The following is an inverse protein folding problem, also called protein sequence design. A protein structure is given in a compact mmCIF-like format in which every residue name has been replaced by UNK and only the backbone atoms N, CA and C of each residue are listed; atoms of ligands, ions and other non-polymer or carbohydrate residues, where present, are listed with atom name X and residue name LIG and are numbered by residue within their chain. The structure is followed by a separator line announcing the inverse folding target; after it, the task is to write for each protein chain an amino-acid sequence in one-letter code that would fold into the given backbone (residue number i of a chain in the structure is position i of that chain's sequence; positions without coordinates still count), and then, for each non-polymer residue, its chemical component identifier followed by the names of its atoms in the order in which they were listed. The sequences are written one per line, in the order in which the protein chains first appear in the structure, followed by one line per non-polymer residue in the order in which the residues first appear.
data_IF_699750061021
#
_entry.id   IF_699750061021
#
_cell.length_a   1.000
_cell.length_b   1.000
_cell.length_c   1.000
_cell.angle_alpha   90.00
_cell.angle_beta   90.00
_cell.angle_gamma   90.00
#
_symmetry.space_group_name_H-M   'P 1'
#
loop_
_entity.id
_entity.type
_entity.pdbx_description
1 polymer ?
#
# COMPACT_ATOMS: atom_id res chain seq x y z
N UNK A 1 26.46 0.21 -1.99
CA UNK A 1 26.23 0.56 -0.66
C UNK A 1 25.08 -0.40 -0.08
N UNK A 2 25.36 -0.85 0.99
CA UNK A 2 24.63 -2.15 1.69
C UNK A 2 22.68 -1.52 1.69
N UNK A 3 22.48 -0.69 1.73
CA UNK A 3 20.76 0.37 1.81
C UNK A 3 20.65 -0.18 0.15
N UNK A 4 21.18 -0.13 -0.83
CA UNK A 4 20.52 -0.50 -1.83
C UNK A 4 20.65 -1.90 -2.51
N UNK A 5 21.15 -2.65 -1.99
CA UNK A 5 20.99 -4.20 -1.56
C UNK A 5 19.45 -4.36 -1.39
N UNK A 6 19.18 -3.79 0.18
CA UNK A 6 18.25 -4.32 0.56
C UNK A 6 17.05 -3.87 -0.37
N UNK A 7 17.14 -2.50 -0.53
CA UNK A 7 16.21 -2.33 -1.32
C UNK A 7 15.97 -2.94 -2.82
N UNK A 8 16.69 -3.75 -3.30
CA UNK A 8 16.54 -4.77 -4.58
C UNK A 8 16.19 -5.99 -4.18
N UNK A 9 16.84 -6.48 -2.54
CA UNK A 9 15.80 -7.34 -2.31
C UNK A 9 14.69 -7.62 -1.83
N UNK A 10 14.24 -6.83 -1.44
CA UNK A 10 12.42 -6.51 -1.02
C UNK A 10 11.73 -6.57 -2.21
N UNK A 11 12.15 -6.15 -3.41
CA UNK A 11 11.78 -5.73 -4.73
C UNK A 11 11.33 -6.85 -5.56
N UNK A 12 12.44 -7.64 -5.26
CA UNK A 12 12.26 -9.43 -5.78
C UNK A 12 11.08 -10.13 -5.33
N UNK A 13 11.41 -10.07 -3.57
CA UNK A 13 10.38 -10.73 -3.04
C UNK A 13 9.08 -10.21 -3.14
N UNK A 14 8.64 -8.70 -3.60
CA UNK A 14 7.45 -8.18 -3.85
C UNK A 14 7.19 -9.05 -5.35
N UNK A 15 8.00 -8.99 -6.45
CA UNK A 15 7.56 -9.38 -7.28
C UNK A 15 7.53 -10.11 -7.46
N UNK A 16 7.72 -11.48 -7.00
CA UNK A 16 7.65 -13.18 -6.47
C UNK A 16 6.41 -13.20 -6.11
N UNK A 17 5.74 -12.78 -5.30
CA UNK A 17 4.51 -12.54 -4.53
C UNK A 17 3.41 -12.43 -5.43
N UNK A 18 3.80 -11.45 -6.35
CA UNK A 18 2.57 -10.82 -7.33
C UNK A 18 2.68 -11.80 -8.29
N UNK A 19 4.05 -12.56 -8.97
CA UNK A 19 3.55 -13.46 -9.88
C UNK A 19 2.70 -15.04 -9.43
N UNK A 20 3.01 -15.40 -8.00
CA UNK A 20 2.75 -16.01 -7.64
C UNK A 20 1.01 -16.31 -7.10
N UNK A 21 0.85 -14.91 -6.63
CA UNK A 21 -0.43 -14.58 -6.64
C UNK A 21 -1.30 -14.80 -8.19
N UNK A 22 -0.82 -14.32 -9.05
CA UNK A 22 -1.38 -14.51 -10.62
C UNK A 22 -1.26 -15.61 -11.00
N UNK A 23 -0.32 -16.64 -10.79
CA UNK A 23 -0.12 -18.18 -10.56
C UNK A 23 -1.14 -19.31 -10.24
N UNK A 24 -1.71 -18.90 -8.78
CA UNK A 24 -2.52 -18.85 -8.14
C UNK A 24 -3.67 -19.17 -8.83
N UNK A 25 -4.08 -17.98 -9.11
CA UNK A 25 -5.49 -17.23 -9.67
C UNK A 25 -5.95 -18.33 -10.92
N UNK A 26 -4.66 -18.52 -11.53
CA UNK A 26 -4.90 -20.01 -12.72
C UNK A 26 -5.23 -21.27 -12.34
N UNK A 27 -4.67 -21.68 -11.14
CA UNK A 27 -5.02 -22.85 -10.58
C UNK A 27 -5.73 -23.44 -9.25
N UNK A 28 -6.19 -22.04 -8.48
CA UNK A 28 -6.76 -22.54 -7.47
C UNK A 28 -8.33 -21.87 -7.16
N UNK A 29 -8.85 -21.80 -5.97
CA UNK A 29 -10.32 -21.07 -5.73
C UNK A 29 -9.88 -19.78 -5.62
N UNK A 30 -10.56 -19.22 -5.62
CA UNK A 30 -10.87 -17.65 -6.23
C UNK A 30 -10.69 -16.82 -4.54
N UNK A 31 -11.44 -17.37 -3.56
CA UNK A 31 -11.43 -17.20 -2.50
C UNK A 31 -9.76 -16.99 -1.79
N UNK A 32 -9.05 -18.04 -1.60
CA UNK A 32 -7.84 -18.28 -1.64
C UNK A 32 -6.81 -17.17 -2.36
N UNK A 33 -7.21 -16.81 -3.78
CA UNK A 33 -6.35 -15.94 -4.54
C UNK A 33 -6.82 -14.58 -4.18
N UNK A 34 -8.04 -14.26 -3.88
CA UNK A 34 -8.45 -13.02 -2.99
C UNK A 34 -7.35 -12.48 -1.62
N UNK A 35 -7.52 -13.41 -0.67
CA UNK A 35 -7.04 -13.43 0.77
C UNK A 35 -5.34 -13.51 0.34
N UNK A 36 -4.81 -14.00 -0.54
CA UNK A 36 -3.18 -13.80 -0.85
C UNK A 36 -3.09 -12.90 -1.36
N UNK A 37 -3.83 -12.43 -2.28
CA UNK A 37 -3.69 -10.83 -3.02
C UNK A 37 -3.89 -9.42 -1.83
N UNK A 38 -4.29 -9.82 -1.32
CA UNK A 38 -4.54 -8.67 -0.09
C UNK A 38 -3.79 -8.92 0.76
N UNK A 39 -3.47 -9.86 1.44
CA UNK A 39 -1.84 -10.03 1.91
C UNK A 39 -0.70 -9.57 1.43
N UNK A 40 -0.77 -10.17 0.42
CA UNK A 40 0.79 -9.33 -0.54
C UNK A 40 0.73 -7.66 -0.82
N UNK A 41 -0.68 -7.32 -0.93
CA UNK A 41 -1.04 -5.66 -0.64
C UNK A 41 -0.86 -5.12 -0.01
N UNK A 42 -1.17 -5.59 1.31
CA UNK A 42 -0.68 -5.02 2.34
C UNK A 42 0.65 -4.84 2.83
N UNK A 43 1.42 -6.28 2.65
CA UNK A 43 2.45 -5.94 3.24
C UNK A 43 3.69 -5.43 2.44
N UNK A 44 3.14 -4.95 1.02
CA UNK A 44 4.00 -4.64 0.36
C UNK A 44 3.82 -2.83 -0.15
N UNK A 45 2.12 -2.63 0.78
CA UNK A 45 2.01 -1.05 0.46
C UNK A 45 2.60 -0.46 2.01
N UNK A 46 2.38 -1.10 2.85
CA UNK A 46 3.65 -1.01 4.33
C UNK A 46 4.64 -0.55 3.96
N UNK A 47 5.41 -1.47 3.54
CA UNK A 47 6.42 -1.10 2.71
C UNK A 47 6.63 0.05 2.02
N UNK A 48 5.98 0.37 1.05
CA UNK A 48 6.22 1.36 0.08
C UNK A 48 5.72 2.96 0.84
N UNK A 49 5.39 3.13 1.55
CA UNK A 49 4.79 4.22 2.58
C UNK A 49 6.06 4.22 3.93
N UNK A 50 6.79 3.02 4.43
CA UNK A 50 7.84 3.46 5.19
C UNK A 50 9.43 3.79 4.60
N UNK A 51 9.03 2.95 3.11
CA UNK A 51 9.98 3.61 2.23
C UNK A 51 10.00 4.57 1.16
N UNK A 52 8.83 5.44 1.84
CA UNK A 52 8.30 6.70 1.29
C UNK A 52 8.61 6.89 -0.46
N UNK A 53 8.23 5.49 -0.70
CA UNK A 53 8.34 5.09 -2.25
C UNK A 53 6.78 5.54 -2.98
N UNK A 54 6.92 5.69 -4.13
CA UNK A 54 5.05 6.09 -4.54
C UNK A 54 4.42 4.84 -5.13
N UNK A 55 3.36 5.06 -4.67
CA UNK A 55 2.18 3.75 -4.84
C UNK A 55 2.31 3.28 -6.53
N UNK A 56 2.93 4.16 -7.70
CA UNK A 56 2.79 4.28 -8.74
C UNK A 56 3.82 3.32 -9.61
N UNK A 57 4.62 2.80 -8.40
CA UNK A 57 5.37 1.99 -8.66
C UNK A 57 5.23 0.47 -8.39
N UNK A 58 4.29 0.22 -7.51
CA UNK A 58 3.82 -1.10 -7.45
C UNK A 58 1.99 -1.04 -9.07
N UNK A 59 1.83 -0.62 -8.91
CA UNK A 59 0.70 -0.03 -9.68
C UNK A 59 1.68 -0.57 -11.52
N UNK A 60 2.31 0.19 -11.47
CA UNK A 60 2.78 -0.27 -13.11
C UNK A 60 3.63 -1.55 -12.86
N UNK A 61 4.30 -2.38 -12.04
CA UNK A 61 4.23 -3.63 -12.07
C UNK A 61 3.27 -4.56 -12.10
N UNK A 62 2.20 -4.59 -11.43
CA UNK A 62 1.04 -5.17 -11.73
C UNK A 62 0.56 -5.17 -13.35
N UNK A 63 0.84 -3.60 -13.78
CA UNK A 63 -0.19 -3.46 -15.13
C UNK A 63 1.07 -4.34 -16.40
N UNK A 64 2.26 -4.08 -16.03
CA UNK A 64 3.16 -5.20 -16.82
C UNK A 64 3.49 -6.09 -16.79
N UNK A 65 2.90 -7.08 -15.39
CA UNK A 65 3.01 -8.58 -15.27
C UNK A 65 1.65 -9.15 -15.93
N UNK A 66 0.77 -8.10 -15.69
CA UNK A 66 -0.48 -8.53 -17.07
C UNK A 66 -0.38 -8.77 -18.42
N UNK A 67 0.43 -7.98 -19.09
CA UNK A 67 0.41 -8.14 -20.11
C UNK A 67 1.08 -9.38 -20.63
N UNK A 68 2.35 -9.69 -20.19
CA UNK A 68 3.22 -10.59 -20.23
C UNK A 68 2.82 -11.65 -19.45
N UNK A 69 1.90 -12.26 -18.26
CA UNK A 69 1.83 -13.23 -18.27
C UNK A 69 0.18 -13.45 -19.11
N UNK A 70 -0.57 -12.43 -19.66
CA UNK A 70 -1.58 -12.86 -20.44
C UNK A 70 -1.36 -13.22 -21.80
N UNK A 71 0.05 -12.73 -22.31
CA UNK A 71 0.68 -13.27 -23.96
C UNK A 71 1.18 -14.37 -23.52
N UNK A 72 1.63 -15.14 -22.28
CA UNK A 72 1.72 -16.64 -22.05
C UNK A 72 0.63 -17.60 -22.66
N UNK A 73 -0.98 -16.59 -21.36
CA UNK A 73 -1.96 -17.43 -21.26
C UNK A 73 -2.36 -18.08 -23.05
N UNK A 74 -2.08 -16.73 -23.82
CA UNK A 74 -2.82 -16.77 -24.79
C UNK A 74 -1.67 -17.69 -26.14
N UNK A 75 -0.72 -17.73 -25.35
CA UNK A 75 0.22 -19.07 -26.47
C UNK A 75 0.10 -20.54 -26.02
N UNK A 76 0.15 -20.69 -24.67
CA UNK A 76 -0.16 -21.81 -24.13
C UNK A 76 -1.86 -22.13 -24.73
N UNK A 77 -2.65 -21.41 -24.44
CA UNK A 77 -4.37 -21.31 -25.09
C UNK A 77 -4.25 -22.13 -26.32
N UNK A 78 -3.14 -21.46 -27.85
CA UNK A 78 -3.13 -21.82 -28.93
C UNK A 78 -2.80 -23.22 -29.20
N UNK A 79 -1.09 -23.91 -28.29
CA UNK A 79 -0.79 -24.92 -28.25
C UNK A 79 -1.34 -25.77 -27.72
N UNK A 80 -2.35 -25.74 -26.84
CA UNK A 80 -3.53 -26.70 -26.25
C UNK A 80 -4.45 -26.66 -27.41
N UNK A 81 -4.93 -25.88 -28.13
CA UNK A 81 -5.60 -25.59 -28.99
C UNK A 81 -7.22 -25.46 -28.07
N UNK A 82 -7.26 -24.70 -26.74
CA UNK A 82 -8.62 -24.66 -26.33
C UNK A 82 -9.78 -23.72 -27.09
N UNK A 83 -10.96 -23.62 -26.96
CA UNK A 83 -12.29 -23.48 -27.62
C UNK A 83 -12.17 -21.57 -26.99
N UNK A 84 -12.55 -20.98 -27.54
CA UNK A 84 -12.88 -19.40 -27.42
C UNK A 84 -13.59 -18.90 -25.99
N UNK A 85 -14.38 -20.32 -25.55
CA UNK A 85 -15.03 -19.97 -24.34
C UNK A 85 -14.06 -20.43 -23.24
N UNK A 86 -13.44 -21.42 -23.01
CA UNK A 86 -12.32 -21.82 -22.32
C UNK A 86 -11.31 -20.82 -22.16
N UNK A 87 -10.91 -20.67 -23.12
CA UNK A 87 -9.80 -19.40 -23.43
C UNK A 87 -10.55 -17.75 -22.62
N UNK A 88 -11.31 -17.80 -23.05
CA UNK A 88 -12.27 -16.34 -22.37
C UNK A 88 -12.22 -16.44 -21.03
N UNK A 89 -12.79 -17.61 -20.07
CA UNK A 89 -12.98 -17.88 -18.75
C UNK A 89 -11.44 -18.14 -18.28
N UNK A 90 -10.80 -18.73 -18.45
CA UNK A 90 -9.30 -18.58 -18.39
C UNK A 90 -8.55 -17.07 -18.06
N UNK A 91 -8.76 -16.47 -19.54
CA UNK A 91 -8.03 -14.84 -19.30
C UNK A 91 -9.08 -13.99 -18.34
N UNK A 92 -10.34 -14.60 -18.27
CA UNK A 92 -11.31 -13.43 -16.96
C UNK A 92 -10.81 -13.91 -15.40
N UNK A 93 -10.65 -15.12 -15.19
CA UNK A 93 -10.99 -15.20 -13.88
C UNK A 93 -8.99 -14.79 -13.45
N UNK A 94 -7.93 -14.24 -14.31
CA UNK A 94 -6.43 -13.89 -13.83
C UNK A 94 -7.01 -12.46 -14.50
N UNK A 95 -7.69 -12.00 -15.00
CA UNK A 95 -7.90 -10.48 -14.83
C UNK A 95 -8.63 -10.28 -13.84
N UNK A 96 -9.26 -10.65 -13.22
CA UNK A 96 -9.64 -10.53 -11.83
C UNK A 96 -8.86 -10.88 -11.01
N UNK A 97 -8.13 -11.47 -11.03
CA UNK A 97 -7.03 -11.38 -9.85
C UNK A 97 -6.30 -9.80 -9.62
N UNK A 98 -6.19 -9.85 -11.55
CA UNK A 98 -4.71 -8.59 -11.70
C UNK A 98 -5.77 -6.59 -10.73
N UNK A 99 -7.31 -6.87 -11.45
CA UNK A 99 -8.24 -6.06 -10.80
C UNK A 99 -8.13 -5.88 -9.59
N UNK A 100 -8.33 -7.10 -8.50
CA UNK A 100 -8.18 -7.38 -6.98
C UNK A 100 -7.24 -6.66 -6.98
N UNK A 101 -5.74 -7.01 -7.24
CA UNK A 101 -4.25 -6.42 -6.96
C UNK A 101 -4.24 -5.11 -6.95
N UNK A 102 -4.86 -4.13 -8.00
CA UNK A 102 -5.43 -2.79 -8.25
C UNK A 102 -5.82 -2.42 -7.28
N UNK A 103 -6.91 -3.01 -6.61
CA UNK A 103 -8.02 -2.41 -5.68
C UNK A 103 -7.34 -2.21 -4.20
N UNK A 104 -6.59 -3.88 -4.15
CA UNK A 104 -6.22 -3.35 -2.72
C UNK A 104 -4.65 -3.13 -2.72
N UNK A 105 -4.16 -2.91 -3.36
CA UNK A 105 -3.10 -2.04 -3.52
C UNK A 105 -3.01 -0.73 -2.92
N UNK A 106 -4.24 -0.28 -3.76
CA UNK A 106 -4.64 1.30 -4.02
C UNK A 106 -5.37 1.51 -2.53
N UNK A 107 -6.28 0.87 -1.75
CA UNK A 107 -6.94 0.93 -0.65
C UNK A 107 -5.68 0.87 0.50
N UNK A 108 -4.98 -0.28 0.68
CA UNK A 108 -3.97 -0.58 1.92
C UNK A 108 -3.00 0.54 1.75
N UNK A 109 -2.48 0.94 0.39
CA UNK A 109 -1.39 2.31 0.77
C UNK A 109 -2.01 3.46 0.72
N UNK A 110 -3.66 3.70 0.67
CA UNK A 110 -4.02 4.70 1.08
C UNK A 110 -4.40 5.19 2.65
N UNK A 111 -4.30 3.76 3.26
CA UNK A 111 -5.11 3.62 4.48
C UNK A 111 -3.69 3.95 5.21
N UNK A 112 -2.62 3.24 4.92
CA UNK A 112 -1.33 3.63 5.56
C UNK A 112 -0.64 4.70 5.27
N UNK A 113 -0.75 5.65 4.59
CA UNK A 113 -0.29 6.72 4.35
C UNK A 113 -1.29 8.21 4.80
N UNK A 114 -2.64 7.46 4.75
CA UNK A 114 -3.29 8.63 5.62
C UNK A 114 -2.64 8.11 7.34
N UNK A 115 -2.73 7.26 7.79
CA UNK A 115 -2.36 6.91 9.14
C UNK A 115 -1.07 7.59 9.41
N UNK A 116 0.04 7.27 8.51
CA UNK A 116 1.20 8.62 8.68
C UNK A 116 1.13 9.90 8.76
N UNK A 117 0.18 10.33 7.58
CA UNK A 117 -0.58 11.52 7.46
C UNK A 117 -0.56 12.69 9.19
N UNK A 118 -1.70 11.77 9.54
CA UNK A 118 -2.17 11.79 10.55
C UNK A 118 -1.40 11.73 12.13
N UNK A 119 -0.62 10.51 12.03
CA UNK A 119 0.76 10.80 12.97
C UNK A 119 1.70 11.68 12.95
N UNK A 120 1.50 12.04 11.68
CA UNK A 120 2.60 13.29 11.92
C UNK A 120 2.27 14.91 12.35
N UNK A 121 0.86 14.74 11.94
CA UNK A 121 -0.04 15.94 12.35
C UNK A 121 -0.22 16.11 13.53
N UNK A 122 -0.47 14.47 14.40
CA UNK A 122 -0.51 14.81 15.77
C UNK A 122 0.86 15.36 16.39
N UNK A 123 1.53 14.73 15.89
CA UNK A 123 2.88 15.26 16.84
C UNK A 123 3.69 16.58 16.54
N UNK A 124 2.74 17.50 15.20
CA UNK A 124 3.11 18.74 15.12
C UNK A 124 2.17 19.55 15.88
N UNK A 125 1.00 18.88 16.32
CA UNK A 125 -0.13 19.57 17.34
C UNK A 125 0.66 19.43 18.66
N UNK A 126 1.15 18.49 19.06
CA UNK A 126 1.44 18.01 20.67
C UNK A 126 2.84 19.13 21.00
N UNK A 127 3.77 19.32 19.26
CA UNK A 127 5.25 20.43 19.90
C UNK A 127 4.88 21.69 19.80
N UNK A 128 3.35 21.88 18.98
CA UNK A 128 3.08 23.36 18.62
C UNK A 128 2.63 24.13 20.06
N UNK A 129 1.99 23.26 21.30
CA UNK A 129 1.52 23.89 22.12
C UNK A 129 2.44 23.33 23.81
N UNK A 130 3.66 23.49 23.78
CA UNK A 130 4.39 22.93 24.96
C UNK A 130 4.36 23.72 26.13
N UNK A 131 3.65 23.17 26.99
CA UNK A 131 3.21 23.70 28.35
C UNK A 131 4.73 23.66 28.83
N UNK A 132 5.58 25.01 29.42
CA UNK A 132 6.64 24.97 30.51
C UNK A 132 6.18 25.19 31.98
N UNK A 133 6.46 24.52 32.61
CA UNK A 133 6.45 24.88 34.08
C UNK A 133 7.34 25.64 34.61
N UNK A 134 7.30 26.73 35.16
CA UNK A 134 8.25 27.83 35.95
C UNK A 134 7.90 27.59 37.62
N UNK A 135 7.09 27.42 38.09
CA UNK A 135 6.94 26.70 39.31
C UNK A 135 5.68 25.90 39.75
N UNK A 136 5.46 25.41 40.37
CA UNK A 136 4.36 24.55 40.71
C UNK A 136 3.05 25.26 40.72
N UNK A 137 2.62 26.54 40.81
CA UNK A 137 1.69 27.26 40.51
C UNK A 137 1.47 28.08 39.28
N UNK A 138 2.78 28.03 38.50
CA UNK A 138 3.07 29.07 37.09
C UNK A 138 3.53 28.51 36.20
N UNK A 139 2.77 28.14 34.84
CA UNK A 139 3.00 27.81 33.94
C UNK A 139 2.89 28.57 32.78
N UNK A 140 4.26 29.12 31.64
CA UNK A 140 3.96 29.46 30.73
C UNK A 140 4.12 28.21 29.11
N UNK A 141 3.05 28.86 28.67
CA UNK A 141 3.00 28.41 27.16
C UNK A 141 3.25 29.08 26.16
N UNK A 142 4.58 28.89 25.47
CA UNK A 142 5.16 29.49 24.35
C UNK A 142 4.57 29.32 23.16
N UNK A 143 3.51 30.57 22.64
CA UNK A 143 2.57 30.39 21.41
C UNK A 143 4.15 30.96 20.12
N UNK A 144 4.01 29.76 19.34
CA UNK A 144 4.60 30.57 17.75
C UNK A 144 3.77 30.65 16.95
N UNK A 145 3.57 31.26 16.10
CA UNK A 145 2.36 31.59 14.89
C UNK A 145 1.40 32.16 15.47
N UNK A 146 0.09 32.23 14.39
CA UNK A 146 -1.03 32.38 14.57
C UNK A 146 -1.95 31.03 15.85
N UNK A 147 -3.16 31.33 16.25
CA UNK A 147 -3.74 30.61 16.57
C UNK A 147 -5.16 30.48 16.01
N UNK A 148 -5.07 29.32 15.79
CA UNK A 148 -6.23 28.39 14.93
C UNK A 148 -7.45 28.00 15.67
N UNK A 149 -8.63 27.90 15.88
CA UNK A 149 -9.75 27.04 16.66
C UNK A 149 -9.10 25.53 17.43
N UNK A 150 -8.16 24.91 16.56
CA UNK A 150 -7.99 23.63 16.78
C UNK A 150 -6.69 23.89 18.22
N UNK A 151 -5.86 24.71 17.86
CA UNK A 151 -4.91 24.76 18.81
C UNK A 151 -5.90 25.70 19.97
N UNK A 152 -6.87 26.63 19.57
CA UNK A 152 -7.20 27.12 21.23
C UNK A 152 -8.07 26.23 21.33
N UNK A 153 -8.24 25.08 21.20
CA UNK A 153 -9.11 24.18 21.61
C UNK A 153 -8.17 22.86 23.01
N UNK A 154 -7.14 22.42 22.02
CA UNK A 154 -5.76 21.83 22.72
C UNK A 154 -5.36 22.72 23.93
N UNK A 155 -5.26 24.54 23.99
CA UNK A 155 -4.52 24.76 25.13
C UNK A 155 -6.05 24.85 26.27
N UNK A 156 -7.47 24.89 25.92
CA UNK A 156 -8.43 25.10 26.85
C UNK A 156 -7.93 23.32 27.46
N UNK A 157 -7.86 22.16 27.15
CA UNK A 157 -8.25 21.38 27.31
C UNK A 157 -6.55 20.44 28.26
N UNK A 158 -5.42 21.38 28.12
CA UNK A 158 -4.52 21.15 28.58
C UNK A 158 -3.97 22.24 29.83
N UNK A 159 -4.79 23.33 30.02
CA UNK A 159 -4.41 24.01 30.46
C UNK A 159 -5.34 23.72 32.42
#
# INVERSE_FOLDING_TARGET
NEIGKGVSEQLITWRMGLIEAYANSLSQDFEEVTQNLEKWSDHVSGELVELRLPLNLALVEISEYREVIGAMIKDEAKTQHLSFDDFYDILTQFHHAVDQAVQFMSRSYMDDFENTIQTANYAVDELSVPIVRVTETVGVIPIVGEIDTKRAQLLMENA
#
